data_IF_484443807734
#
_entry.id   IF_484443807734
#
_cell.length_a   1.000
_cell.length_b   1.000
_cell.length_c   1.000
_cell.angle_alpha   90.00
_cell.angle_beta   90.00
_cell.angle_gamma   90.00
#
_symmetry.space_group_name_H-M   'P 1'
#
loop_
_entity.id
_entity.type
_entity.pdbx_description
1 polymer ?
#
# COMPACT_ATOMS: atom_id res chain seq x y z
N UNK A 1 75.01 -9.94 -4.38
CA UNK A 1 74.31 -9.21 -4.46
C UNK A 1 72.58 -10.04 -5.37
N UNK A 2 71.62 -10.24 -4.19
CA UNK A 2 70.71 -10.71 -4.36
C UNK A 2 69.56 -9.52 -5.30
N UNK A 3 69.01 -9.25 -6.04
CA UNK A 3 67.92 -8.98 -6.39
C UNK A 3 66.51 -9.62 -6.13
N UNK A 4 65.67 -9.57 -5.51
CA UNK A 4 64.56 -10.35 -5.73
C UNK A 4 63.43 -9.41 -6.61
N UNK A 5 63.24 -9.85 -7.49
CA UNK A 5 61.69 -9.87 -7.96
C UNK A 5 60.46 -9.71 -7.65
N UNK A 6 59.55 -9.02 -7.46
CA UNK A 6 58.53 -9.15 -6.74
C UNK A 6 57.52 -9.18 -7.68
N UNK A 7 56.76 -10.31 -8.38
CA UNK A 7 55.72 -9.84 -9.06
C UNK A 7 54.48 -9.89 -9.06
N UNK A 8 53.88 -8.82 -9.40
CA UNK A 8 52.58 -8.16 -8.94
C UNK A 8 51.40 -8.67 -9.97
N UNK A 9 50.94 -9.89 -9.36
CA UNK A 9 49.62 -10.61 -9.93
C UNK A 9 48.22 -9.45 -10.46
N UNK A 10 48.52 -9.40 -10.87
CA UNK A 10 46.66 -8.18 -11.33
C UNK A 10 45.92 -9.58 -11.44
N UNK A 11 45.26 -9.65 -10.26
CA UNK A 11 43.71 -10.20 -10.53
C UNK A 11 42.15 -9.23 -11.38
N UNK A 12 42.13 -9.33 -12.46
CA UNK A 12 40.73 -8.83 -13.14
C UNK A 12 39.72 -9.37 -12.71
N UNK A 13 38.71 -9.31 -11.87
CA UNK A 13 37.66 -9.43 -11.87
C UNK A 13 36.58 -9.14 -12.78
N UNK A 14 36.48 -10.03 -13.63
CA UNK A 14 35.43 -9.98 -14.58
C UNK A 14 34.19 -10.13 -14.27
N UNK A 15 33.23 -8.91 -13.79
CA UNK A 15 31.95 -8.61 -13.23
C UNK A 15 31.27 -9.39 -14.58
N UNK A 16 30.35 -10.38 -14.36
CA UNK A 16 28.92 -10.81 -15.35
C UNK A 16 27.98 -9.92 -14.66
N UNK A 17 27.35 -9.15 -15.71
CA UNK A 17 26.65 -8.06 -15.78
C UNK A 17 25.37 -9.11 -16.27
N UNK A 18 24.69 -9.76 -15.33
CA UNK A 18 23.45 -10.15 -15.83
C UNK A 18 22.13 -9.56 -16.30
N UNK A 19 22.17 -9.61 -16.86
CA UNK A 19 21.00 -8.85 -17.87
C UNK A 19 19.97 -9.67 -17.46
N UNK A 20 19.06 -8.41 -16.88
CA UNK A 20 17.71 -9.39 -17.06
C UNK A 20 17.17 -9.37 -18.40
N UNK A 21 16.44 -10.40 -18.31
CA UNK A 21 15.97 -10.85 -19.50
C UNK A 21 14.17 -10.02 -19.89
N UNK A 22 14.37 -9.00 -20.39
CA UNK A 22 13.06 -8.44 -20.68
C UNK A 22 12.33 -9.65 -21.43
N UNK A 23 10.82 -9.92 -21.01
CA UNK A 23 9.94 -11.05 -21.45
C UNK A 23 9.85 -10.63 -22.78
N UNK A 24 9.82 -11.46 -24.16
CA UNK A 24 10.02 -11.29 -25.02
C UNK A 24 8.47 -10.88 -25.60
N UNK A 25 7.81 -10.12 -25.89
CA UNK A 25 6.87 -10.04 -26.57
C UNK A 25 6.63 -10.81 -27.74
N UNK A 26 5.07 -11.40 -27.40
CA UNK A 26 4.90 -12.42 -28.68
C UNK A 26 4.96 -11.43 -30.51
N UNK A 27 5.42 -11.93 -30.62
CA UNK A 27 5.55 -11.11 -32.46
C UNK A 27 4.81 -11.97 -33.42
N UNK A 28 4.04 -11.21 -33.27
CA UNK A 28 2.81 -11.42 -34.69
C UNK A 28 3.53 -11.35 -36.15
N UNK A 29 3.48 -12.31 -36.69
CA UNK A 29 3.77 -12.00 -38.17
C UNK A 29 2.40 -11.39 -39.09
N UNK A 30 2.66 -9.99 -39.52
CA UNK A 30 1.71 -9.30 -39.80
C UNK A 30 2.13 -9.05 -41.57
N UNK A 31 1.39 -9.95 -42.08
CA UNK A 31 1.15 -10.06 -43.69
C UNK A 31 0.16 -9.10 -44.37
N UNK A 32 0.16 -9.54 -45.60
CA UNK A 32 -1.72 -9.35 -46.35
C UNK A 32 -2.40 -10.16 -46.16
N UNK A 33 -2.12 -11.57 -45.73
CA UNK A 33 -2.88 -12.62 -44.95
C UNK A 33 -3.46 -12.70 -43.41
N UNK A 34 -2.93 -12.05 -42.68
CA UNK A 34 -2.67 -11.79 -41.74
C UNK A 34 -2.32 -10.67 -40.98
N UNK A 35 -3.65 -9.65 -41.14
CA UNK A 35 -3.60 -8.31 -40.75
C UNK A 35 -4.58 -8.02 -39.37
N UNK A 36 -4.07 -7.23 -38.37
CA UNK A 36 -4.12 -7.18 -36.86
C UNK A 36 -4.37 -6.18 -36.91
N UNK A 37 -5.15 -5.68 -35.38
CA UNK A 37 -5.21 -4.45 -35.04
C UNK A 37 -4.46 -4.96 -33.20
N UNK A 38 -3.19 -3.95 -33.04
CA UNK A 38 -2.91 -3.35 -31.35
C UNK A 38 -3.72 -2.71 -30.95
N UNK A 39 -4.06 -2.92 -30.00
CA UNK A 39 -4.56 -1.56 -28.97
C UNK A 39 -4.44 -2.16 -27.30
N UNK A 40 -4.38 -0.90 -26.66
CA UNK A 40 -4.10 -0.72 -25.35
C UNK A 40 -5.48 0.24 -24.69
N UNK A 41 -6.03 -0.38 -23.69
CA UNK A 41 -6.68 0.66 -23.20
C UNK A 41 -6.41 0.45 -21.18
N UNK A 42 -6.67 1.36 -20.89
CA UNK A 42 -6.68 1.47 -19.20
C UNK A 42 -7.88 2.33 -18.98
N UNK A 43 -8.36 1.77 -17.45
CA UNK A 43 -9.48 1.99 -16.81
C UNK A 43 -9.44 1.85 -15.51
N UNK A 44 -9.50 3.39 -14.64
CA UNK A 44 -9.34 3.14 -12.82
C UNK A 44 -10.80 2.92 -12.58
N UNK A 45 -11.11 2.38 -11.24
CA UNK A 45 -12.73 2.12 -10.71
C UNK A 45 -11.87 2.47 -9.34
N UNK A 46 -12.89 3.49 -8.94
CA UNK A 46 -12.68 4.22 -7.91
C UNK A 46 -13.58 3.88 -7.01
N UNK A 47 -13.91 3.22 -5.20
CA UNK A 47 -14.91 2.90 -4.86
C UNK A 47 -14.58 4.25 -3.22
N UNK A 48 -15.66 4.32 -2.49
CA UNK A 48 -15.80 4.62 -0.97
C UNK A 48 -14.94 3.23 -0.29
N UNK A 49 -14.23 3.52 0.40
CA UNK A 49 -13.53 2.74 1.63
C UNK A 49 -15.08 1.87 2.37
N UNK A 50 -14.55 0.86 2.71
CA UNK A 50 -15.74 -0.04 3.72
C UNK A 50 -14.79 -0.58 4.80
N UNK A 51 -13.28 -0.28 4.56
CA UNK A 51 -12.47 -1.00 5.67
C UNK A 51 -11.01 -0.15 5.95
N UNK A 52 -11.42 0.48 7.09
CA UNK A 52 -10.18 1.16 7.75
C UNK A 52 -8.91 0.57 8.49
N UNK A 53 -7.78 0.31 8.15
CA UNK A 53 -6.74 -0.16 8.94
C UNK A 53 -6.22 0.93 9.80
N UNK A 54 -6.15 1.05 10.97
CA UNK A 54 -5.36 1.81 12.30
C UNK A 54 -4.18 1.06 12.07
N UNK A 55 -3.22 1.73 12.04
CA UNK A 55 -2.41 1.66 12.65
C UNK A 55 -1.47 2.07 14.30
N UNK A 56 -1.21 1.29 15.54
CA UNK A 56 -1.09 2.39 16.81
C UNK A 56 -0.08 1.34 16.96
N UNK A 57 0.78 1.96 18.15
CA UNK A 57 1.48 1.46 18.84
C UNK A 57 1.95 2.20 20.41
N UNK A 58 2.84 1.61 21.07
CA UNK A 58 3.41 2.19 21.71
C UNK A 58 4.61 2.49 22.40
N UNK A 59 5.70 2.64 23.11
CA UNK A 59 7.20 3.19 23.32
C UNK A 59 6.92 3.04 24.85
N UNK A 60 7.59 2.40 25.38
CA UNK A 60 8.20 2.37 27.66
C UNK A 60 9.80 1.95 27.24
N UNK A 61 9.99 3.16 28.30
CA UNK A 61 11.19 3.34 28.46
C UNK A 61 11.83 3.13 29.29
N UNK A 62 12.39 2.41 30.60
CA UNK A 62 12.53 1.92 31.99
C UNK A 62 13.83 1.56 32.60
N UNK A 63 14.55 1.97 33.51
CA UNK A 63 15.77 2.00 34.10
C UNK A 63 16.17 0.04 33.24
N UNK A 64 15.39 -0.98 33.72
CA UNK A 64 15.99 -2.19 32.94
C UNK A 64 15.01 -3.22 32.00
N UNK A 65 15.31 -3.88 31.65
CA UNK A 65 14.28 -4.70 30.68
C UNK A 65 13.40 -5.56 31.01
N UNK A 66 13.70 -6.18 32.93
CA UNK A 66 11.78 -6.77 33.78
C UNK A 66 11.06 -5.57 33.82
N UNK A 67 11.43 -4.48 34.20
CA UNK A 67 10.79 -3.33 34.18
C UNK A 67 9.75 -2.95 32.88
N UNK A 68 10.35 -3.04 31.60
CA UNK A 68 10.32 -2.65 30.32
C UNK A 68 8.78 -3.35 29.61
N UNK A 69 9.93 -4.72 30.28
CA UNK A 69 8.56 -5.68 30.02
C UNK A 69 7.16 -5.72 30.60
N UNK A 70 7.05 -5.20 32.33
CA UNK A 70 6.15 -5.60 32.96
C UNK A 70 5.46 -4.19 32.68
N UNK A 71 6.24 -3.09 32.48
CA UNK A 71 5.29 -1.56 32.06
C UNK A 71 4.90 -1.83 30.94
N UNK A 72 5.17 -2.51 29.68
CA UNK A 72 4.88 -2.21 28.27
C UNK A 72 3.77 -3.63 28.36
N UNK A 73 3.98 -4.74 29.39
CA UNK A 73 2.87 -5.66 29.12
C UNK A 73 1.17 -5.03 29.90
N UNK A 74 1.43 -4.03 30.85
CA UNK A 74 0.30 -3.26 31.22
C UNK A 74 -0.19 -2.31 30.39
N UNK A 75 0.17 -1.08 29.42
CA UNK A 75 -0.08 -0.90 28.72
C UNK A 75 -0.72 -1.58 27.86
N UNK A 76 -0.03 -2.34 27.15
CA UNK A 76 -0.30 -3.30 25.84
C UNK A 76 -1.87 -3.64 25.97
N UNK A 77 -1.80 -4.62 27.36
CA UNK A 77 -3.33 -5.25 27.60
C UNK A 77 -4.29 -3.75 28.03
N UNK A 78 -4.24 -2.81 28.67
CA UNK A 78 -4.86 -1.50 28.15
C UNK A 78 -5.44 -0.98 27.23
N UNK A 79 -4.90 -0.80 26.79
CA UNK A 79 -4.65 -0.59 25.08
C UNK A 79 -5.62 -1.69 24.28
N UNK A 80 -5.27 -3.30 24.44
CA UNK A 80 -6.13 -4.39 23.95
C UNK A 80 -7.41 -4.21 24.43
N UNK A 81 -7.69 -4.05 25.72
CA UNK A 81 -8.83 -4.28 26.82
C UNK A 81 -10.17 -2.47 26.34
N UNK A 82 -9.04 -1.51 25.77
CA UNK A 82 -10.11 -0.32 25.50
C UNK A 82 -10.30 -0.54 24.00
N UNK A 83 -9.83 -0.90 23.34
CA UNK A 83 -10.16 -1.43 21.89
C UNK A 83 -11.15 -2.58 21.89
N UNK A 84 -11.05 -3.30 22.86
CA UNK A 84 -12.42 -4.45 22.65
C UNK A 84 -13.83 -3.62 23.75
N UNK A 85 -13.56 -2.78 24.52
CA UNK A 85 -15.08 -2.08 25.12
C UNK A 85 -15.43 -1.10 24.00
N UNK A 86 -14.18 -1.04 22.84
CA UNK A 86 -15.04 0.23 22.15
C UNK A 86 -15.83 -0.64 21.01
N UNK A 87 -15.45 -2.24 21.32
CA UNK A 87 -16.72 -3.18 20.28
C UNK A 87 -16.36 -3.59 19.00
N UNK A 88 -14.70 -3.80 19.37
CA UNK A 88 -13.81 -4.36 18.16
C UNK A 88 -13.82 -6.33 18.64
N UNK A 89 -13.89 -6.41 17.37
CA UNK A 89 -13.57 -8.03 18.33
C UNK A 89 -11.59 -8.88 18.25
N UNK A 90 -12.05 -9.43 18.74
CA UNK A 90 -10.03 -10.16 18.66
C UNK A 90 -9.75 -10.14 17.56
N UNK A 91 -10.26 -11.04 16.19
CA UNK A 91 -9.97 -11.13 14.87
C UNK A 91 -9.60 -9.49 14.19
N UNK A 92 -10.39 -8.45 14.81
CA UNK A 92 -10.02 -7.14 14.02
C UNK A 92 -8.52 -6.48 14.83
N UNK A 93 -8.07 -6.99 16.19
CA UNK A 93 -6.56 -6.46 16.42
C UNK A 93 -5.41 -7.09 16.29
N UNK A 94 -4.61 -6.85 15.03
CA UNK A 94 -3.18 -8.01 14.53
C UNK A 94 -2.26 -6.99 15.94
N UNK A 95 -1.33 -7.92 16.48
CA UNK A 95 0.10 -7.68 16.75
C UNK A 95 0.84 -7.93 15.56
N UNK A 96 1.58 -6.53 15.31
CA UNK A 96 2.19 -6.45 14.04
C UNK A 96 4.11 -6.83 14.53
N UNK A 97 4.40 -6.18 15.25
CA UNK A 97 5.69 -6.52 15.91
C UNK A 97 5.70 -6.18 17.26
N UNK A 98 6.73 -6.54 18.30
CA UNK A 98 7.32 -6.38 19.60
C UNK A 98 8.24 -6.95 19.71
N UNK A 99 9.26 -5.61 20.54
CA UNK A 99 10.51 -5.21 20.71
C UNK A 99 11.00 -5.06 21.85
N UNK A 100 12.16 -5.65 22.30
CA UNK A 100 12.76 -5.08 23.59
C UNK A 100 13.81 -4.51 23.33
N UNK A 101 14.31 -3.78 23.41
CA UNK A 101 15.77 -3.45 23.03
C UNK A 101 16.19 -2.67 23.84
N UNK A 102 18.24 -2.23 24.22
CA UNK A 102 18.60 -1.60 25.00
C UNK A 102 18.48 -0.14 24.26
N UNK A 103 18.55 1.13 24.88
CA UNK A 103 18.55 2.52 24.29
C UNK A 103 19.67 2.91 24.81
N UNK A 104 20.37 2.79 25.64
CA UNK A 104 21.82 3.20 26.35
C UNK A 104 22.17 2.09 27.07
N UNK A 105 23.24 1.31 25.93
CA UNK A 105 24.16 0.69 27.04
C UNK A 105 24.95 0.70 28.35
N UNK A 106 25.11 2.34 28.75
CA UNK A 106 26.09 2.95 29.42
C UNK A 106 25.14 2.88 30.72
N UNK A 107 23.54 3.44 30.45
CA UNK A 107 22.63 4.05 31.62
C UNK A 107 21.49 2.80 31.60
N UNK A 108 22.03 1.52 31.46
CA UNK A 108 20.99 0.42 31.42
C UNK A 108 19.63 0.73 31.04
N UNK A 109 19.49 1.22 30.25
CA UNK A 109 18.09 1.99 30.24
C UNK A 109 17.51 0.65 29.06
N UNK A 110 16.26 0.46 28.93
CA UNK A 110 15.59 -0.75 27.98
C UNK A 110 14.19 0.21 27.47
N UNK A 111 13.96 0.15 26.14
CA UNK A 111 12.72 0.13 25.68
C UNK A 111 11.70 -0.78 25.26
N UNK A 112 10.74 -1.56 25.39
CA UNK A 112 9.84 -1.82 24.53
C UNK A 112 9.11 -1.17 23.69
N UNK A 113 8.31 -1.41 22.29
CA UNK A 113 8.06 -1.13 21.45
C UNK A 113 6.91 -2.22 21.37
N UNK A 114 5.55 -2.01 21.21
CA UNK A 114 4.95 -2.95 20.32
C UNK A 114 3.85 -2.23 19.36
N UNK A 115 3.24 -2.79 18.09
CA UNK A 115 2.29 -1.81 17.27
C UNK A 115 1.50 -3.04 16.78
N UNK A 116 0.24 -2.44 16.36
CA UNK A 116 -0.70 -3.19 16.15
C UNK A 116 -1.12 -2.72 14.71
N UNK A 117 -2.31 -3.82 14.23
CA UNK A 117 -3.24 -3.19 13.23
C UNK A 117 -4.74 -3.78 13.97
N UNK A 118 -5.14 -2.47 13.77
CA UNK A 118 -7.23 -2.36 14.16
C UNK A 118 -7.87 -2.47 12.58
N UNK A 119 -8.37 -3.08 12.14
CA UNK A 119 -9.10 -3.11 11.18
C UNK A 119 -10.76 -3.16 11.62
N UNK A 120 -11.70 -1.72 11.05
CA UNK A 120 -12.46 -0.98 11.57
C UNK A 120 -13.68 -0.57 10.60
N UNK A 121 -14.48 -0.46 10.61
CA UNK A 121 -15.17 0.49 9.62
C UNK A 121 -14.88 1.87 9.78
N UNK A 122 -14.51 2.56 8.84
CA UNK A 122 -13.98 3.79 7.73
C UNK A 122 -14.56 4.86 9.05
N UNK A 123 -15.71 4.78 8.94
CA UNK A 123 -16.18 5.82 10.28
C UNK A 123 -16.11 5.75 11.78
N UNK A 124 -15.64 4.75 11.96
CA UNK A 124 -14.83 4.32 13.69
C UNK A 124 -13.20 4.26 13.43
N UNK A 125 -12.79 4.88 12.62
CA UNK A 125 -11.51 5.04 12.68
C UNK A 125 -10.72 5.89 14.01
N UNK A 126 -11.24 6.98 13.48
CA UNK A 126 -11.46 8.02 14.71
C UNK A 126 -11.52 7.77 16.52
N UNK A 127 -12.45 7.01 16.28
CA UNK A 127 -12.78 6.64 17.78
C UNK A 127 -12.08 5.86 18.07
N UNK A 128 -11.39 4.38 17.45
CA UNK A 128 -10.88 3.45 17.64
C UNK A 128 -9.22 4.12 18.07
N UNK A 129 -8.89 5.04 16.88
CA UNK A 129 -7.36 5.84 17.42
C UNK A 129 -7.32 6.60 18.97
N UNK A 130 -8.64 7.00 19.31
CA UNK A 130 -8.75 7.55 20.72
C UNK A 130 -8.92 6.78 21.96
N UNK A 131 -9.72 5.88 21.52
CA UNK A 131 -9.88 4.56 22.52
C UNK A 131 -8.10 4.26 22.78
N UNK A 132 -7.50 3.97 21.48
CA UNK A 132 -5.98 3.32 21.87
C UNK A 132 -5.31 4.35 22.60
N UNK A 133 -5.35 5.86 21.79
CA UNK A 133 -4.18 6.78 22.62
C UNK A 133 -4.98 7.37 24.24
N UNK A 134 -5.93 7.22 24.71
CA UNK A 134 -6.38 6.98 25.77
C UNK A 134 -6.21 5.81 26.90
N UNK A 135 -6.14 4.79 26.39
CA UNK A 135 -5.77 3.81 27.01
C UNK A 135 -3.61 3.80 27.20
N UNK A 136 -3.21 4.77 26.60
CA UNK A 136 -1.23 4.75 26.71
C UNK A 136 -0.76 4.41 25.30
N UNK A 137 -1.35 4.49 23.69
CA UNK A 137 -1.01 4.48 22.53
C UNK A 137 0.07 5.85 22.51
N UNK A 138 1.16 5.86 22.27
CA UNK A 138 1.92 6.94 21.89
C UNK A 138 2.37 6.96 20.68
N UNK A 139 2.36 6.14 19.85
CA UNK A 139 2.53 6.14 18.40
C UNK A 139 1.04 5.66 17.68
N UNK A 140 1.07 6.61 16.23
CA UNK A 140 -0.08 6.50 15.60
C UNK A 140 0.16 6.81 13.86
N UNK A 141 0.27 5.50 13.76
CA UNK A 141 0.92 5.62 11.96
C UNK A 141 -0.50 6.12 11.08
N UNK A 142 -0.52 6.01 9.75
CA UNK A 142 -1.15 6.59 9.07
C UNK A 142 -2.48 5.51 9.08
N UNK A 143 -3.90 6.14 8.88
CA UNK A 143 -4.99 4.87 8.37
C UNK A 143 -4.87 4.43 6.75
N UNK A 144 -4.77 3.33 6.52
CA UNK A 144 -4.91 2.97 5.28
C UNK A 144 -6.16 2.39 4.74
N UNK A 145 -6.74 3.25 3.73
CA UNK A 145 -7.99 3.06 3.79
C UNK A 145 -8.44 2.13 2.27
N UNK A 146 -8.75 0.82 2.72
CA UNK A 146 -9.31 -0.19 1.60
C UNK A 146 -10.58 -0.55 1.41
N UNK A 147 -10.52 -1.72 0.94
CA UNK A 147 -12.34 -2.31 0.90
C UNK A 147 -11.59 -3.93 0.92
N UNK A 148 -12.75 -4.50 1.89
CA UNK A 148 -12.74 -5.83 2.57
C UNK A 148 -12.47 -6.34 1.13
N UNK A 149 -13.22 -6.72 -0.21
CA UNK A 149 -12.91 -7.09 -1.42
C UNK A 149 -11.99 -6.67 -2.12
N UNK A 150 -10.56 -6.66 -2.16
CA UNK A 150 -10.02 -5.43 -3.15
C UNK A 150 -9.76 -6.10 -4.44
N UNK A 151 -9.74 -7.63 -4.59
CA UNK A 151 -9.51 -8.52 -5.38
C UNK A 151 -10.97 -8.44 -6.90
N UNK A 152 -12.47 -8.02 -6.02
CA UNK A 152 -13.47 -7.32 -6.57
C UNK A 152 -13.44 -6.11 -7.50
N UNK A 153 -12.36 -5.11 -7.02
CA UNK A 153 -12.38 -4.05 -7.49
C UNK A 153 -11.25 -4.09 -8.60
N UNK A 154 -10.16 -4.94 -8.36
CA UNK A 154 -9.45 -5.12 -9.34
C UNK A 154 -9.93 -5.91 -10.95
N UNK A 155 -10.77 -6.58 -10.53
CA UNK A 155 -11.99 -7.52 -11.89
C UNK A 155 -12.58 -6.38 -12.13
N UNK A 156 -13.23 -5.46 -11.35
CA UNK A 156 -14.05 -4.38 -11.90
C UNK A 156 -12.71 -3.50 -13.19
N UNK A 157 -11.72 -3.39 -12.50
CA UNK A 157 -10.72 -2.50 -13.34
C UNK A 157 -10.65 -3.24 -14.74
N UNK A 158 -10.06 -4.35 -14.62
CA UNK A 158 -9.98 -5.13 -15.44
C UNK A 158 -11.11 -5.50 -16.34
N UNK A 159 -12.03 -6.24 -15.98
CA UNK A 159 -13.54 -6.20 -16.80
C UNK A 159 -13.62 -4.94 -17.61
N UNK A 160 -13.61 -3.58 -17.25
CA UNK A 160 -13.78 -2.67 -18.03
C UNK A 160 -12.70 -2.24 -18.93
N UNK A 161 -11.05 -2.07 -18.29
CA UNK A 161 -10.38 -2.40 -19.89
C UNK A 161 -10.46 -2.95 -20.85
N UNK A 162 -10.85 -4.24 -20.47
CA UNK A 162 -11.32 -5.26 -21.41
C UNK A 162 -11.82 -4.92 -22.08
N UNK A 163 -13.62 -4.73 -21.71
CA UNK A 163 -14.31 -3.56 -22.82
C UNK A 163 -14.46 -2.91 -23.43
N UNK A 164 -13.17 -1.91 -23.00
CA UNK A 164 -12.66 -0.55 -23.71
C UNK A 164 -11.41 -1.18 -24.78
N UNK A 165 -10.89 -1.82 -24.48
CA UNK A 165 -9.39 -2.47 -25.63
C UNK A 165 -10.82 -3.21 -26.82
N UNK A 166 -11.53 -3.95 -26.78
CA UNK A 166 -12.68 -3.73 -27.49
C UNK A 166 -13.45 -3.04 -28.66
N UNK A 167 -13.59 -2.21 -27.86
CA UNK A 167 -14.76 -0.90 -28.11
C UNK A 167 -13.75 -0.23 -29.01
N UNK A 168 -12.22 0.14 -28.61
CA UNK A 168 -11.60 1.10 -29.34
C UNK A 168 -10.83 0.24 -30.72
N UNK A 169 -10.87 -1.30 -30.34
CA UNK A 169 -10.04 -1.87 -31.49
C UNK A 169 -11.23 -1.90 -32.91
N UNK A 170 -12.98 -2.08 -32.53
CA UNK A 170 -13.94 -1.89 -33.23
C UNK A 170 -13.92 -0.41 -34.25
N UNK A 171 -13.44 0.49 -33.31
CA UNK A 171 -13.88 1.74 -33.88
C UNK A 171 -12.69 2.00 -34.81
N UNK A 172 -11.44 1.45 -34.91
CA UNK A 172 -10.22 1.77 -35.40
C UNK A 172 -10.36 0.52 -36.76
N UNK A 173 -10.96 -0.07 -36.60
CA UNK A 173 -11.26 -1.22 -37.76
C UNK A 173 -12.25 -0.53 -38.71
N UNK A 174 -13.58 0.02 -38.23
CA UNK A 174 -14.26 0.60 -39.39
C UNK A 174 -13.56 1.83 -39.91
N UNK A 175 -12.75 2.76 -39.07
CA UNK A 175 -12.16 4.05 -39.48
C UNK A 175 -11.18 3.47 -40.76
N UNK A 176 -10.98 2.45 -40.27
CA UNK A 176 -9.56 1.43 -41.73
C UNK A 176 -10.14 0.86 -42.82
N UNK A 177 -11.77 0.93 -42.41
CA UNK A 177 -12.33 0.32 -43.59
C UNK A 177 -12.84 -0.95 -43.68
N UNK A 178 -12.01 -1.67 -42.72
CA UNK A 178 -12.59 -3.41 -41.89
C UNK A 178 -13.12 -3.70 -41.00
N UNK A 179 -13.36 -4.84 -40.38
CA UNK A 179 -14.32 -5.01 -39.80
C UNK A 179 -13.50 -6.18 -38.37
N UNK A 180 -13.73 -5.71 -37.49
CA UNK A 180 -13.12 -6.12 -36.31
C UNK A 180 -13.41 -8.21 -36.30
N UNK A 181 -12.43 -8.66 -36.33
CA UNK A 181 -12.39 -9.90 -36.26
C UNK A 181 -11.99 -10.69 -35.01
N UNK A 182 -11.35 -12.00 -35.10
CA UNK A 182 -11.53 -12.62 -33.58
C UNK A 182 -10.17 -11.91 -32.58
N UNK A 183 -10.81 -12.05 -31.35
CA UNK A 183 -9.45 -11.78 -30.72
C UNK A 183 -7.87 -12.81 -30.57
N UNK A 184 -6.94 -12.65 -30.76
CA UNK A 184 -5.58 -13.17 -31.05
C UNK A 184 -4.54 -13.56 -29.71
N UNK A 185 -4.72 -12.05 -29.06
CA UNK A 185 -4.32 -12.05 -27.98
C UNK A 185 -4.58 -11.29 -26.93
N UNK A 186 -4.98 -11.25 -25.77
CA UNK A 186 -4.99 -10.40 -24.62
C UNK A 186 -3.75 -10.77 -23.55
N UNK A 187 -3.51 -9.64 -23.16
CA UNK A 187 -2.79 -9.81 -21.50
C UNK A 187 -3.19 -9.09 -20.92
N UNK A 188 -2.80 -8.45 -19.27
CA UNK A 188 -3.12 -7.59 -18.71
C UNK A 188 -1.76 -7.17 -18.29
N UNK A 189 -1.67 -5.52 -17.70
CA UNK A 189 0.01 -5.41 -16.80
C UNK A 189 -1.04 -4.86 -16.16
N UNK A 190 -0.88 -5.68 -14.23
CA UNK A 190 -1.17 -5.50 -13.10
C UNK A 190 0.06 -4.29 -12.77
N UNK A 191 -0.09 -3.22 -12.87
CA UNK A 191 1.07 -2.25 -11.90
C UNK A 191 0.27 -2.02 -10.60
N UNK A 192 0.83 -3.01 -9.63
CA UNK A 192 0.74 -3.22 -8.32
C UNK A 192 1.77 -1.73 -7.85
N UNK A 193 1.62 -1.11 -8.63
CA UNK A 193 2.03 0.71 -8.18
C UNK A 193 0.55 1.01 -7.02
N UNK A 194 0.73 1.20 -6.02
CA UNK A 194 -0.24 2.20 -5.24
C UNK A 194 -0.41 3.66 -5.44
N UNK A 195 -1.19 3.97 -6.10
CA UNK A 195 -1.61 5.75 -6.75
C UNK A 195 -1.83 6.45 -5.47
N UNK A 196 -0.84 6.77 -4.82
CA UNK A 196 -0.30 7.42 -3.59
C UNK A 196 -0.99 8.94 -4.45
N UNK A 197 -2.04 9.07 -4.63
CA UNK A 197 -2.55 10.60 -5.41
C UNK A 197 -1.91 11.86 -4.50
N UNK A 198 -0.56 12.37 -4.55
CA UNK A 198 -0.61 13.95 -4.02
C UNK A 198 -1.39 14.47 -4.36
N UNK A 199 -2.58 14.69 -3.74
CA UNK A 199 -3.49 15.78 -4.26
C UNK A 199 -2.44 16.76 -3.45
N UNK A 200 -1.90 17.88 -4.29
CA UNK A 200 -1.50 18.96 -3.32
C UNK A 200 -2.29 20.19 -3.66
N UNK A 201 -3.42 19.88 -2.19
CA UNK A 201 -4.08 20.97 -2.40
C UNK A 201 -3.60 21.94 -1.10
N UNK A 202 -2.96 22.72 -1.97
CA UNK A 202 -1.66 24.13 -1.72
C UNK A 202 -3.24 25.30 -0.99
N UNK A 203 -3.55 25.04 0.15
CA UNK A 203 -4.98 25.90 0.42
C UNK A 203 -4.47 25.92 2.04
N UNK A 204 -3.74 26.42 2.48
CA UNK A 204 -3.15 26.79 3.74
C UNK A 204 -4.10 27.85 4.44
N UNK A 205 -5.54 27.74 4.44
CA UNK A 205 -6.67 28.48 5.56
C UNK A 205 -6.53 28.15 7.30
N UNK A 206 -5.26 29.44 7.00
CA UNK A 206 -5.24 30.11 8.38
C UNK A 206 -6.32 30.42 9.36
N UNK A 207 -6.86 29.41 10.10
CA UNK A 207 -7.92 29.17 11.39
C UNK A 207 -7.14 29.65 12.34
N UNK A 208 -7.61 30.57 12.72
CA UNK A 208 -7.25 31.63 14.50
C UNK A 208 -7.83 30.87 15.29
N UNK A 209 -7.38 29.96 15.95
CA UNK A 209 -8.06 28.54 16.86
C UNK A 209 -8.09 29.81 18.66
N UNK A 210 -9.44 30.30 18.53
CA UNK A 210 -10.03 30.80 19.94
C UNK A 210 -10.16 30.00 20.58
N UNK A 211 -9.41 29.82 21.47
CA UNK A 211 -9.37 29.56 23.02
C UNK A 211 -10.55 29.25 23.62
N UNK A 212 -11.86 29.06 23.83
CA UNK A 212 -13.01 28.53 24.53
C UNK A 212 -12.35 27.37 25.36
N UNK A 213 -11.93 27.68 26.47
CA UNK A 213 -12.05 26.54 27.63
C UNK A 213 -13.26 25.83 27.93
N UNK A 214 -13.75 25.16 27.10
CA UNK A 214 -14.84 23.98 27.68
C UNK A 214 -13.94 22.86 28.06
N UNK A 215 -15.36 22.38 29.50
CA UNK A 215 -14.91 21.27 29.95
C UNK A 215 -15.56 19.93 29.41
N UNK A 216 -15.40 20.13 28.33
CA UNK A 216 -16.02 18.61 27.39
C UNK A 216 -14.90 17.69 27.04
N UNK A 217 -15.13 16.70 27.75
CA UNK A 217 -13.75 15.29 26.54
C UNK A 217 -13.30 16.14 25.42
N UNK A 218 -12.33 15.71 24.90
CA UNK A 218 -12.20 16.06 23.63
C UNK A 218 -12.48 15.19 22.52
N UNK A 219 -13.61 16.15 21.85
CA UNK A 219 -13.89 15.56 20.55
C UNK A 219 -12.84 14.94 19.75
N UNK A 220 -13.02 13.42 19.07
CA UNK A 220 -11.82 12.55 18.06
C UNK A 220 -11.46 13.14 17.09
N UNK A 221 -10.66 13.05 16.78
CA UNK A 221 -9.67 13.87 15.76
C UNK A 221 -10.86 13.84 14.19
N UNK A 222 -11.30 14.82 13.56
CA UNK A 222 -11.78 14.78 12.20
C UNK A 222 -10.93 13.67 11.43
N UNK A 223 -10.97 12.95 10.40
CA UNK A 223 -10.48 11.84 9.80
C UNK A 223 -11.40 11.83 8.59
N UNK A 224 -11.16 11.73 7.65
CA UNK A 224 -11.64 11.98 6.18
C UNK A 224 -11.16 10.95 5.44
N UNK A 225 -12.17 9.98 5.08
CA UNK A 225 -11.72 8.87 3.99
C UNK A 225 -11.31 9.09 2.83
N UNK A 226 -10.30 8.64 2.21
CA UNK A 226 -10.13 9.15 0.94
C UNK A 226 -10.73 7.96 0.55
N UNK A 227 -11.20 7.75 -1.40
CA UNK A 227 -11.25 6.59 -2.34
C UNK A 227 -10.45 5.91 -2.29
N UNK A 228 -10.76 4.60 -2.49
CA UNK A 228 -10.06 3.52 -3.00
C UNK A 228 -9.75 3.10 -4.27
N UNK A 229 -8.71 3.25 -5.06
CA UNK A 229 -8.59 2.83 -6.26
C UNK A 229 -7.68 2.11 -7.01
N UNK A 230 -8.28 1.17 -8.15
CA UNK A 230 -7.58 0.20 -8.98
C UNK A 230 -7.71 0.92 -10.14
N UNK A 231 -6.41 0.39 -10.77
CA UNK A 231 -6.11 0.30 -12.21
C UNK A 231 -6.01 -0.74 -12.67
N UNK A 232 -7.03 -0.92 -14.02
CA UNK A 232 -5.98 -2.22 -14.95
C UNK A 232 -5.82 -1.69 -16.35
N UNK A 233 -4.55 -2.15 -17.04
CA UNK A 233 -4.11 -2.23 -18.56
C UNK A 233 -4.15 -3.15 -19.18
N UNK A 234 -4.91 -3.16 -20.13
CA UNK A 234 -5.31 -4.38 -21.31
C UNK A 234 -4.35 -4.35 -22.40
N UNK A 235 -3.69 -5.02 -22.86
CA UNK A 235 -3.36 -5.25 -24.34
C UNK A 235 -3.92 -6.21 -25.35
N UNK A 236 -4.23 -6.43 -26.04
CA UNK A 236 -5.31 -7.10 -27.21
C UNK A 236 -4.40 -6.63 -28.89
N UNK A 237 -4.51 -7.84 -29.18
CA UNK A 237 -4.50 -8.22 -30.93
C UNK A 237 -5.58 -9.00 -31.31
N UNK A 238 -6.59 -7.92 -32.43
CA UNK A 238 -7.64 -8.71 -32.97
C UNK A 238 -7.11 -8.65 -34.57
N UNK A 239 -7.34 -10.05 -35.13
CA UNK A 239 -7.43 -9.78 -36.49
C UNK A 239 -8.36 -8.87 -37.42
N UNK A 240 -8.13 -8.38 -38.48
CA UNK A 240 -9.38 -7.93 -39.11
C UNK A 240 -9.73 -7.85 -40.39
N UNK A 241 -10.91 -8.07 -41.11
CA UNK A 241 -11.41 -8.47 -42.14
C UNK A 241 -11.84 -7.47 -42.83
#
# INVERSE_FOLDING_TARGET
MNGKHIEVALAIFAGTTAFAQIPSQPQFKIDTANRAITVSAEEIVSVEPDLAIVHIGFESKVADAKAAYADGSRTSNAIVAALKQAGLSDSAIHSESQRLEPVDAKNHKFKLVQTWTVRTPPERAAETLDAAISAGATDSGDIDWTVQDIHALEDQALDRATVRVRSDAAVMAKAGGAKLGSLLFVTNQNSDLPVRGRVYSNDIAQFEVSALKSKSAPTPLAIEPHKVSRTATVYAVFAIE
#
